data_IF_496759017435
#
_entry.id   IF_496759017435
#
_cell.length_a   1.000
_cell.length_b   1.000
_cell.length_c   1.000
_cell.angle_alpha   90.00
_cell.angle_beta   90.00
_cell.angle_gamma   90.00
#
_symmetry.space_group_name_H-M   'P 1'
#
loop_
_entity.id
_entity.type
_entity.pdbx_description
1 polymer ?
#
# COMPACT_ATOMS: atom_id res chain seq x y z
N UNK A 1 -51.35 -46.28 -9.02
CA UNK A 1 -50.79 -45.19 -10.03
C UNK A 1 -49.69 -44.69 -9.63
N UNK A 2 -48.38 -45.95 -9.89
CA UNK A 2 -47.74 -45.81 -11.23
C UNK A 2 -46.54 -44.50 -10.95
N UNK A 3 -45.33 -44.93 -10.41
CA UNK A 3 -44.50 -46.00 -10.38
C UNK A 3 -43.64 -46.48 -12.19
N UNK A 4 -42.39 -45.82 -12.42
CA UNK A 4 -41.85 -46.92 -13.92
C UNK A 4 -40.76 -45.23 -13.59
N UNK A 5 -39.46 -45.77 -13.89
CA UNK A 5 -38.14 -46.34 -13.78
C UNK A 5 -38.07 -46.57 -15.35
N UNK A 6 -36.63 -46.40 -15.33
CA UNK A 6 -35.53 -47.10 -16.57
C UNK A 6 -35.35 -46.37 -17.88
N UNK A 7 -34.02 -45.87 -18.30
CA UNK A 7 -33.47 -46.61 -19.11
C UNK A 7 -32.02 -45.76 -19.09
N UNK A 8 -30.64 -47.02 -18.81
CA UNK A 8 -29.99 -46.86 -19.04
C UNK A 8 -29.08 -46.74 -20.37
N UNK A 9 -28.29 -45.97 -20.92
CA UNK A 9 -27.14 -46.67 -21.68
C UNK A 9 -25.77 -46.01 -21.53
N UNK A 10 -25.04 -47.10 -21.36
CA UNK A 10 -23.46 -47.22 -21.13
C UNK A 10 -22.78 -47.61 -22.11
N UNK A 11 -21.96 -47.02 -23.17
CA UNK A 11 -20.71 -47.86 -24.08
C UNK A 11 -19.53 -47.53 -23.59
N UNK A 12 -19.15 -48.77 -22.82
CA UNK A 12 -17.88 -48.56 -22.67
C UNK A 12 -16.82 -48.99 -24.37
N UNK A 13 -15.83 -48.49 -24.76
CA UNK A 13 -15.02 -49.58 -25.47
C UNK A 13 -13.34 -48.96 -24.92
N UNK A 14 -12.55 -50.12 -25.20
CA UNK A 14 -11.34 -50.13 -24.24
C UNK A 14 -9.98 -49.25 -24.91
N UNK A 15 -9.03 -49.32 -24.65
CA UNK A 15 -7.84 -48.33 -24.62
C UNK A 15 -6.53 -49.45 -25.16
N UNK A 16 -5.94 -49.53 -26.37
CA UNK A 16 -4.61 -49.77 -26.95
C UNK A 16 -3.71 -48.15 -27.69
N UNK A 17 -2.25 -49.01 -27.67
CA UNK A 17 -1.41 -48.86 -26.92
C UNK A 17 -0.37 -47.76 -26.66
N UNK A 18 0.74 -47.81 -25.94
CA UNK A 18 2.06 -47.40 -25.39
C UNK A 18 3.12 -48.13 -26.67
N UNK A 19 3.37 -46.85 -27.59
CA UNK A 19 5.04 -47.42 -28.26
C UNK A 19 5.84 -46.23 -27.71
N UNK A 20 6.99 -47.07 -27.56
CA UNK A 20 8.07 -46.93 -26.98
C UNK A 20 9.08 -46.85 -28.58
N UNK A 21 9.86 -45.78 -28.48
CA UNK A 21 11.17 -45.28 -29.22
C UNK A 21 11.89 -44.74 -28.23
N UNK A 22 12.96 -45.65 -28.25
CA UNK A 22 14.11 -44.82 -28.29
C UNK A 22 14.49 -44.34 -30.00
N UNK A 23 15.72 -43.26 -29.24
CA UNK A 23 16.89 -43.23 -30.24
C UNK A 23 17.29 -41.42 -30.81
N UNK A 24 18.95 -41.40 -30.89
CA UNK A 24 19.51 -40.39 -31.22
C UNK A 24 18.94 -38.99 -30.74
N UNK A 25 20.27 -39.29 -29.71
CA UNK A 25 21.14 -37.71 -29.77
C UNK A 25 21.43 -36.69 -30.49
N UNK A 26 21.15 -35.30 -30.76
CA UNK A 26 21.72 -34.23 -31.39
C UNK A 26 22.21 -33.04 -30.82
N UNK A 27 23.32 -33.12 -30.48
CA UNK A 27 24.30 -31.49 -29.83
C UNK A 27 24.10 -30.71 -31.02
N UNK A 28 23.84 -29.45 -30.32
CA UNK A 28 24.76 -28.26 -30.57
C UNK A 28 23.51 -27.33 -30.10
N UNK A 29 24.48 -26.18 -29.05
CA UNK A 29 24.96 -24.84 -29.00
C UNK A 29 23.52 -23.81 -29.15
N UNK A 30 23.22 -22.78 -28.19
CA UNK A 30 23.36 -21.39 -28.38
C UNK A 30 23.61 -21.03 -27.19
N UNK A 31 24.62 -19.66 -27.33
CA UNK A 31 25.79 -19.03 -26.65
C UNK A 31 24.74 -18.72 -25.25
N UNK A 32 25.34 -18.46 -24.40
CA UNK A 32 25.65 -17.35 -22.95
C UNK A 32 26.70 -16.47 -23.01
N UNK A 33 26.31 -15.19 -23.75
CA UNK A 33 27.07 -14.53 -22.98
C UNK A 33 27.19 -14.23 -21.36
N UNK A 34 28.40 -14.11 -20.76
CA UNK A 34 28.05 -13.52 -19.42
C UNK A 34 29.83 -12.86 -19.65
N UNK A 35 29.73 -11.80 -19.09
CA UNK A 35 31.01 -10.83 -18.98
C UNK A 35 31.22 -10.97 -17.31
N UNK A 36 32.74 -11.81 -17.35
CA UNK A 36 32.96 -11.98 -16.02
C UNK A 36 33.81 -10.48 -15.15
N UNK A 37 34.25 -10.05 -14.26
CA UNK A 37 35.33 -9.87 -13.58
C UNK A 37 35.66 -10.60 -12.32
N UNK A 38 37.13 -10.82 -12.13
CA UNK A 38 37.73 -12.06 -11.98
C UNK A 38 37.70 -11.87 -9.94
N UNK A 39 38.10 -13.37 -9.32
CA UNK A 39 38.69 -13.40 -8.31
C UNK A 39 40.14 -14.51 -8.32
N UNK A 40 41.00 -13.73 -8.13
CA UNK A 40 42.16 -15.15 -8.47
C UNK A 40 42.26 -16.06 -7.53
N UNK A 41 42.71 -16.93 -7.68
CA UNK A 41 43.39 -18.64 -7.51
C UNK A 41 44.12 -18.07 -6.05
N UNK A 42 44.74 -18.97 -5.13
CA UNK A 42 45.21 -20.02 -5.61
C UNK A 42 45.03 -21.02 -3.89
N UNK A 43 44.87 -22.28 -4.44
CA UNK A 43 44.99 -23.38 -3.37
C UNK A 43 46.84 -24.21 -3.47
N UNK A 44 47.13 -24.37 -2.14
CA UNK A 44 47.52 -26.07 -2.74
C UNK A 44 47.94 -26.48 -0.93
N UNK A 45 47.84 -27.62 -0.31
CA UNK A 45 47.78 -28.26 0.77
C UNK A 45 49.63 -28.66 0.84
N UNK A 46 49.62 -29.15 2.47
CA UNK A 46 50.35 -30.14 3.19
C UNK A 46 49.97 -30.60 4.58
N UNK A 47 49.72 -31.83 4.65
CA UNK A 47 49.55 -32.46 6.24
C UNK A 47 50.26 -31.96 6.72
N UNK A 48 49.90 -32.50 8.56
CA UNK A 48 50.53 -33.00 9.57
C UNK A 48 49.84 -33.16 11.08
N UNK A 49 49.56 -34.10 11.49
CA UNK A 49 49.03 -34.78 12.88
C UNK A 49 48.83 -34.59 13.68
N UNK A 50 48.13 -35.06 14.65
CA UNK A 50 47.42 -34.62 16.30
C UNK A 50 48.59 -34.43 16.81
N UNK A 51 48.25 -33.66 18.38
CA UNK A 51 48.67 -34.18 19.85
C UNK A 51 47.42 -33.34 20.51
N UNK A 52 46.36 -33.56 21.24
CA UNK A 52 46.42 -33.38 22.72
C UNK A 52 47.33 -33.49 23.77
N UNK A 53 47.06 -32.84 25.25
CA UNK A 53 46.28 -33.41 26.04
C UNK A 53 45.76 -32.17 26.80
N UNK A 54 44.82 -32.85 27.72
CA UNK A 54 43.97 -32.17 28.68
C UNK A 54 45.09 -32.20 29.61
N UNK A 55 44.88 -31.49 30.85
CA UNK A 55 45.25 -31.01 32.02
C UNK A 55 44.25 -30.70 33.13
N UNK A 56 44.39 -31.26 34.22
CA UNK A 56 43.42 -31.12 34.87
C UNK A 56 43.14 -29.77 36.21
N UNK A 57 41.78 -29.67 36.49
CA UNK A 57 41.58 -28.46 37.81
C UNK A 57 42.35 -28.98 38.84
N UNK A 58 42.96 -28.16 39.62
CA UNK A 58 43.05 -28.36 41.06
C UNK A 58 42.98 -26.86 41.93
N UNK A 59 42.79 -26.77 42.88
CA UNK A 59 41.90 -25.52 43.77
C UNK A 59 42.93 -25.02 44.70
N UNK A 60 42.53 -23.43 44.49
CA UNK A 60 42.86 -23.24 46.05
C UNK A 60 42.19 -21.76 46.06
N UNK A 61 41.52 -20.40 46.78
CA UNK A 61 41.34 -19.80 47.45
C UNK A 61 41.62 -18.45 47.21
N UNK A 62 41.70 -17.37 47.19
CA UNK A 62 41.76 -16.06 47.15
C UNK A 62 41.14 -15.17 46.85
N UNK A 63 40.19 -14.48 48.14
CA UNK A 63 39.70 -13.23 47.93
C UNK A 63 39.93 -12.08 47.50
N UNK A 64 39.79 -11.67 46.63
CA UNK A 64 40.15 -9.60 46.53
C UNK A 64 38.52 -9.69 45.77
N UNK A 65 37.86 -8.79 46.81
CA UNK A 65 36.84 -7.89 46.46
C UNK A 65 37.05 -6.59 45.94
N UNK A 66 36.91 -6.52 44.81
CA UNK A 66 37.32 -5.47 44.16
C UNK A 66 35.54 -4.72 43.90
N UNK A 67 35.25 -3.90 44.91
CA UNK A 67 34.00 -3.56 44.81
C UNK A 67 34.38 -2.32 43.39
N UNK A 68 34.14 -2.57 42.72
CA UNK A 68 33.69 -1.85 41.36
C UNK A 68 32.61 -0.84 41.08
N UNK A 69 32.77 0.16 41.45
CA UNK A 69 32.13 1.75 41.48
C UNK A 69 31.77 1.48 39.95
N UNK A 70 30.43 0.71 39.38
CA UNK A 70 30.05 0.98 38.20
C UNK A 70 29.02 2.48 38.30
N UNK A 71 30.03 3.68 38.09
CA UNK A 71 29.40 4.54 37.16
C UNK A 71 28.83 3.90 36.14
N UNK A 72 27.60 3.52 35.75
CA UNK A 72 26.87 3.14 35.01
C UNK A 72 26.09 4.95 34.76
N UNK A 73 27.23 5.54 33.59
CA UNK A 73 26.51 6.41 33.16
C UNK A 73 25.23 6.24 31.97
N UNK A 74 24.03 5.50 32.75
CA UNK A 74 23.08 5.52 32.01
C UNK A 74 22.63 7.30 31.21
N UNK A 75 23.41 7.46 30.81
CA UNK A 75 22.49 8.60 29.67
C UNK A 75 21.62 7.90 29.18
N UNK A 76 20.60 7.51 29.67
CA UNK A 76 19.37 7.19 29.83
C UNK A 76 18.24 8.84 29.80
N UNK A 77 17.81 8.37 27.97
CA UNK A 77 17.10 9.99 28.15
C UNK A 77 16.00 9.54 29.07
N UNK A 78 15.41 10.86 29.70
CA UNK A 78 14.39 11.20 30.49
C UNK A 78 13.01 9.90 30.34
N UNK A 79 12.55 9.58 31.43
CA UNK A 79 11.40 9.05 31.18
C UNK A 79 10.46 9.61 30.36
N UNK A 80 10.10 10.58 30.65
CA UNK A 80 9.09 11.73 30.12
C UNK A 80 9.56 11.71 28.40
N UNK A 81 10.59 12.14 28.26
CA UNK A 81 10.90 11.60 26.77
C UNK A 81 10.79 10.73 26.09
N UNK A 82 11.01 9.77 26.89
CA UNK A 82 11.10 7.70 26.36
C UNK A 82 9.43 8.03 25.74
N UNK A 83 8.30 8.57 26.73
CA UNK A 83 6.99 8.30 26.69
C UNK A 83 6.61 9.65 25.08
N UNK A 84 6.87 10.37 24.98
CA UNK A 84 6.64 11.12 24.09
C UNK A 84 6.97 10.99 22.86
N UNK A 85 8.56 9.99 22.64
CA UNK A 85 8.76 9.75 21.59
C UNK A 85 8.32 8.12 20.96
N UNK A 86 7.41 7.34 22.33
CA UNK A 86 6.93 6.48 22.25
C UNK A 86 5.68 6.35 21.53
N UNK A 87 4.98 8.09 22.14
CA UNK A 87 3.51 8.32 21.66
C UNK A 87 3.60 8.54 20.29
N UNK A 88 4.77 9.17 19.72
CA UNK A 88 4.73 9.95 18.85
C UNK A 88 4.86 8.63 17.37
N UNK A 89 5.85 7.70 18.02
CA UNK A 89 5.95 6.52 17.21
C UNK A 89 4.49 5.90 16.63
N UNK A 90 3.68 5.68 17.49
CA UNK A 90 2.45 5.42 18.09
C UNK A 90 1.32 5.90 16.96
N UNK A 91 1.55 7.10 17.27
CA UNK A 91 0.55 7.90 16.49
C UNK A 91 0.79 8.21 14.88
N UNK A 92 2.12 8.06 14.24
CA UNK A 92 2.94 8.02 13.37
C UNK A 92 2.53 6.65 12.30
N UNK A 93 2.12 5.59 12.90
CA UNK A 93 1.95 4.22 12.58
C UNK A 93 0.21 4.20 12.53
N UNK A 94 -0.14 5.04 13.35
CA UNK A 94 -1.99 4.94 13.35
C UNK A 94 -2.33 5.89 12.23
N UNK A 95 -1.66 6.92 11.85
CA UNK A 95 -2.09 7.95 10.77
C UNK A 95 -1.94 6.90 9.50
N UNK A 96 -1.03 5.61 9.09
CA UNK A 96 -0.42 5.11 7.89
C UNK A 96 0.01 6.11 6.66
N UNK A 97 1.24 6.36 7.17
CA UNK A 97 1.82 7.34 6.49
C UNK A 97 2.31 7.17 4.90
N UNK A 98 1.97 5.53 4.25
CA UNK A 98 1.93 5.32 2.67
C UNK A 98 0.37 5.62 2.44
N UNK A 99 -0.59 6.02 3.01
CA UNK A 99 -2.02 6.67 2.65
C UNK A 99 -1.98 8.18 2.29
N UNK A 100 -0.94 9.05 3.05
CA UNK A 100 -0.65 9.89 2.91
C UNK A 100 -0.11 10.91 2.05
N UNK A 101 1.30 9.80 1.43
CA UNK A 101 1.77 10.02 0.43
C UNK A 101 1.18 10.31 -0.67
N UNK A 102 0.33 9.70 -1.32
CA UNK A 102 -0.71 9.82 -2.35
C UNK A 102 -1.77 10.76 -2.63
N UNK A 103 -2.26 11.02 -1.67
CA UNK A 103 -3.09 12.30 -1.31
C UNK A 103 -2.26 13.52 -1.48
N UNK A 104 -1.14 13.54 -0.87
CA UNK A 104 -0.21 14.67 -0.85
C UNK A 104 0.13 15.03 -2.73
N UNK A 105 0.63 14.12 -2.79
CA UNK A 105 1.10 14.65 -4.40
C UNK A 105 -0.14 14.59 -5.31
N UNK A 106 -1.34 13.80 -5.11
CA UNK A 106 -2.81 14.46 -5.53
C UNK A 106 -2.96 16.05 -5.51
N UNK A 107 -3.33 15.81 -4.42
CA UNK A 107 -3.34 17.64 -3.95
C UNK A 107 -2.34 18.34 -4.08
N UNK A 108 -1.48 18.19 -4.44
CA UNK A 108 -0.06 19.31 -4.50
C UNK A 108 0.06 19.47 -6.02
N UNK A 109 -0.80 18.40 -6.95
CA UNK A 109 -0.79 18.30 -8.21
C UNK A 109 -1.47 19.31 -9.00
N UNK A 110 -3.29 19.30 -8.03
CA UNK A 110 -4.27 19.80 -8.41
C UNK A 110 -4.30 21.40 -8.34
N UNK A 111 -3.44 21.87 -7.04
CA UNK A 111 -3.40 23.33 -6.27
C UNK A 111 -2.72 23.87 -7.50
N UNK A 112 -1.51 23.46 -7.56
CA UNK A 112 -0.15 23.64 -8.50
C UNK A 112 -0.76 24.25 -9.91
N UNK A 113 -1.84 23.10 -10.46
CA UNK A 113 -2.33 23.74 -11.97
C UNK A 113 -3.27 24.52 -11.44
N UNK A 114 -4.31 25.04 -10.47
CA UNK A 114 -4.96 26.08 -10.23
C UNK A 114 -4.31 26.91 -10.41
N UNK A 115 -2.90 27.42 -9.27
CA UNK A 115 -1.76 28.20 -9.75
C UNK A 115 -1.25 28.50 -10.69
N UNK A 116 -0.87 27.67 -11.48
CA UNK A 116 -0.49 27.96 -12.77
C UNK A 116 -1.46 28.64 -13.71
N UNK A 117 -2.52 28.56 -13.81
CA UNK A 117 -3.60 28.68 -14.67
C UNK A 117 -3.91 30.46 -14.05
N UNK A 118 -3.75 30.96 -12.69
CA UNK A 118 -3.73 31.99 -12.35
C UNK A 118 -2.82 32.76 -11.52
N UNK A 119 -1.50 33.35 -11.86
CA UNK A 119 -0.28 33.39 -10.93
C UNK A 119 -0.86 34.95 -10.68
N UNK A 120 -1.16 35.58 -10.79
CA UNK A 120 -1.54 37.17 -10.80
C UNK A 120 -2.85 37.28 -9.30
N UNK A 121 -2.96 35.83 -9.09
CA UNK A 121 -3.82 35.51 -7.96
C UNK A 121 -3.40 35.05 -6.85
N UNK A 122 -1.92 34.77 -6.89
CA UNK A 122 -1.47 34.21 -5.32
C UNK A 122 -1.22 34.95 -4.51
N UNK A 123 -1.51 34.93 -3.60
CA UNK A 123 -1.47 35.70 -2.00
C UNK A 123 -1.18 34.78 -0.49
N UNK A 124 -0.26 35.13 0.31
CA UNK A 124 -0.11 34.49 1.38
C UNK A 124 -1.10 33.92 2.56
N UNK A 125 -2.68 34.35 2.01
CA UNK A 125 -3.99 33.85 2.63
C UNK A 125 -4.18 32.51 2.24
N UNK A 126 -3.82 32.36 1.06
CA UNK A 126 -4.04 30.98 -0.14
C UNK A 126 -2.70 30.02 0.44
N UNK A 127 -1.82 30.46 0.69
CA UNK A 127 -1.19 29.41 1.51
C UNK A 127 -1.57 28.93 2.93
N UNK A 128 -2.36 29.85 3.75
CA UNK A 128 -2.03 29.72 4.80
C UNK A 128 -3.72 28.61 4.71
N UNK A 129 -5.13 29.08 3.93
CA UNK A 129 -5.94 28.21 3.25
C UNK A 129 -5.66 26.75 2.87
N UNK A 130 -4.17 27.11 2.04
CA UNK A 130 -3.93 25.45 2.12
C UNK A 130 -3.29 24.48 2.88
N UNK A 131 -2.60 24.88 3.68
CA UNK A 131 -2.02 24.70 4.39
C UNK A 131 -2.90 24.02 5.81
N UNK A 132 -4.14 25.14 5.80
CA UNK A 132 -5.75 24.51 6.90
C UNK A 132 -6.23 22.92 5.99
N UNK A 133 -5.87 23.24 4.87
CA UNK A 133 -6.95 22.45 4.01
C UNK A 133 -6.27 21.13 3.86
N UNK A 134 -4.82 20.61 3.69
CA UNK A 134 -4.14 19.85 3.95
C UNK A 134 -4.29 19.33 5.56
N UNK A 135 -3.93 20.12 6.86
CA UNK A 135 -4.53 19.84 8.23
C UNK A 135 -5.78 19.05 8.32
N UNK A 136 -6.68 19.60 7.57
CA UNK A 136 -8.03 18.74 7.17
C UNK A 136 -8.19 17.29 7.02
N UNK A 137 -7.64 17.32 5.54
CA UNK A 137 -7.14 16.29 4.84
C UNK A 137 -6.80 15.34 5.85
N UNK A 138 -5.52 15.58 6.59
CA UNK A 138 -4.97 14.45 7.32
C UNK A 138 -5.80 14.34 8.43
N UNK A 139 -6.32 15.21 9.16
CA UNK A 139 -7.53 14.62 10.27
C UNK A 139 -8.29 13.69 9.81
N UNK A 140 -9.08 13.92 8.46
CA UNK A 140 -9.97 12.99 7.30
C UNK A 140 -9.48 11.73 7.47
N UNK A 141 -8.34 11.73 7.09
CA UNK A 141 -7.21 10.55 6.80
C UNK A 141 -7.37 9.49 8.43
N UNK A 142 -7.06 10.50 9.00
CA UNK A 142 -6.63 10.14 10.13
C UNK A 142 -7.82 9.66 11.35
N UNK A 143 -9.19 9.80 11.12
CA UNK A 143 -10.53 9.23 11.42
C UNK A 143 -10.57 8.30 10.53
N UNK A 144 -10.63 7.88 9.58
CA UNK A 144 -10.73 6.83 8.91
C UNK A 144 -10.07 5.57 8.83
N UNK A 145 -8.51 5.83 8.85
CA UNK A 145 -7.65 5.19 9.22
C UNK A 145 -7.99 4.15 10.63
N UNK A 146 -8.38 5.32 11.69
CA UNK A 146 -8.25 5.07 12.95
C UNK A 146 -9.55 4.37 13.58
N UNK A 147 -10.52 4.48 12.64
CA UNK A 147 -11.89 3.91 12.88
C UNK A 147 -11.50 2.51 12.56
N UNK A 148 -11.47 2.35 11.57
CA UNK A 148 -10.63 0.71 10.83
C UNK A 148 -10.15 -0.12 11.46
N UNK A 149 -8.61 0.68 12.05
CA UNK A 149 -7.86 0.02 13.28
C UNK A 149 -8.67 -0.79 14.44
N UNK A 150 -9.27 0.15 14.88
CA UNK A 150 -10.59 -0.09 16.30
C UNK A 150 -11.44 -1.24 16.02
N UNK A 151 -12.19 -0.83 14.61
CA UNK A 151 -13.00 -2.48 14.28
C UNK A 151 -12.14 -3.80 13.81
N UNK A 152 -11.51 -3.41 13.60
CA UNK A 152 -9.99 -4.61 13.03
C UNK A 152 -9.29 -5.03 13.84
N UNK A 153 -8.94 -4.69 15.35
CA UNK A 153 -8.19 -4.64 16.16
C UNK A 153 -7.71 -6.50 16.16
N UNK A 154 -8.28 -7.30 16.27
CA UNK A 154 -8.30 -9.07 15.65
C UNK A 154 -7.75 -9.50 14.59
N UNK A 155 -7.98 -8.73 13.18
CA UNK A 155 -7.39 -9.23 12.16
C UNK A 155 -6.00 -8.44 11.98
N UNK A 156 -5.74 -7.15 12.46
CA UNK A 156 -4.57 -6.72 12.54
C UNK A 156 -3.87 -7.11 13.20
N UNK A 157 -4.25 -7.33 13.82
CA UNK A 157 -3.10 -8.35 15.09
C UNK A 157 -2.52 -9.92 14.85
N UNK A 158 -2.92 -10.17 13.24
CA UNK A 158 -2.38 -11.63 12.17
C UNK A 158 -1.89 -10.66 11.12
N UNK A 159 -2.36 -9.73 10.74
CA UNK A 159 -1.87 -9.55 9.07
C UNK A 159 -0.90 -8.19 9.43
N UNK A 160 -1.53 -7.50 10.79
CA UNK A 160 -0.50 -5.86 10.59
C UNK A 160 0.12 -5.69 12.26
N UNK A 161 0.67 -6.58 12.78
CA UNK A 161 0.68 -6.27 14.16
C UNK A 161 1.50 -5.81 14.63
N UNK A 162 2.52 -4.60 13.84
CA UNK A 162 3.28 -3.32 13.77
C UNK A 162 2.34 -2.05 14.12
N UNK A 163 0.87 -2.23 14.27
CA UNK A 163 -0.20 -1.18 14.12
C UNK A 163 -0.29 -0.63 15.79
N UNK A 164 -0.60 0.76 16.02
CA UNK A 164 -0.50 0.55 17.71
C UNK A 164 -1.23 0.08 18.34
N UNK A 165 -2.59 0.10 17.74
CA UNK A 165 -4.05 -0.94 18.60
C UNK A 165 -3.25 -2.01 18.65
N UNK A 166 -2.66 -2.64 17.73
CA UNK A 166 -2.75 -3.90 17.42
C UNK A 166 -1.48 -4.63 18.22
N UNK A 167 -0.55 -4.10 18.31
CA UNK A 167 0.56 -4.29 18.76
C UNK A 167 0.68 -3.85 20.69
N UNK A 168 -0.27 -2.75 21.02
CA UNK A 168 -0.95 -2.55 22.35
C UNK A 168 -0.33 -1.20 22.51
N UNK A 169 0.94 -0.85 22.18
CA UNK A 169 1.36 1.13 22.05
C UNK A 169 -0.39 2.02 22.11
N UNK A 170 -1.10 1.48 21.62
CA UNK A 170 -2.61 2.53 22.01
C UNK A 170 -3.41 2.16 22.33
N UNK A 171 -4.04 1.99 23.82
CA UNK A 171 -5.27 2.11 23.86
C UNK A 171 -6.32 2.28 22.88
N UNK A 172 -7.40 1.34 23.26
CA UNK A 172 -8.52 1.42 22.67
C UNK A 172 -9.71 2.93 23.15
N UNK A 173 -9.54 3.26 24.42
CA UNK A 173 -10.15 4.57 24.17
C UNK A 173 -9.22 5.58 23.95
N UNK A 174 -7.72 5.59 24.25
CA UNK A 174 -7.39 6.69 23.48
C UNK A 174 -6.99 6.87 22.40
N UNK A 175 -7.51 5.63 21.16
CA UNK A 175 -7.53 5.77 19.67
C UNK A 175 -8.78 6.40 19.33
N UNK A 176 -9.82 5.82 20.44
CA UNK A 176 -11.42 6.72 19.92
C UNK A 176 -11.42 8.30 20.78
N UNK A 177 -10.92 8.50 21.26
CA UNK A 177 -10.39 10.18 21.38
C UNK A 177 -9.29 11.03 20.63
N UNK A 178 -8.33 10.02 19.97
CA UNK A 178 -7.95 10.64 18.66
C UNK A 178 -8.58 10.67 17.50
N UNK A 179 -9.31 9.37 17.08
CA UNK A 179 -10.49 9.41 16.16
C UNK A 179 -11.52 11.07 16.22
N UNK A 180 -11.85 11.11 17.32
CA UNK A 180 -12.90 12.20 17.70
C UNK A 180 -12.15 13.49 17.69
N UNK A 181 -10.98 13.70 18.00
CA UNK A 181 -9.90 15.00 17.94
C UNK A 181 -10.37 15.28 16.10
N UNK A 182 -9.45 13.99 15.63
CA UNK A 182 -9.29 13.86 14.21
C UNK A 182 -10.85 14.36 13.90
N UNK A 183 -11.90 14.31 13.88
CA UNK A 183 -12.98 14.38 13.18
C UNK A 183 -13.71 16.00 13.63
N UNK A 184 -13.28 15.88 15.04
CA UNK A 184 -13.69 17.84 15.24
C UNK A 184 -12.86 18.71 14.38
N UNK A 185 -11.76 18.67 14.79
CA UNK A 185 -10.65 19.60 14.03
C UNK A 185 -10.91 19.56 12.51
N UNK A 186 -10.83 18.43 11.93
CA UNK A 186 -11.04 18.45 10.61
C UNK A 186 -11.83 19.59 10.26
N UNK A 187 -13.27 18.95 10.85
CA UNK A 187 -14.92 19.36 10.98
C UNK A 187 -14.82 20.60 10.47
N UNK A 188 -14.00 21.52 11.82
CA UNK A 188 -14.09 22.78 12.40
C UNK A 188 -13.06 23.61 10.91
N UNK A 189 -12.08 22.92 10.71
CA UNK A 189 -11.63 23.67 9.77
C UNK A 189 -12.38 23.84 8.59
N UNK A 190 -12.75 22.88 7.88
CA UNK A 190 -13.87 22.49 6.88
C UNK A 190 -14.90 23.83 6.91
N UNK A 191 -15.07 23.85 7.47
CA UNK A 191 -16.74 24.77 8.13
C UNK A 191 -16.03 26.15 7.87
N UNK A 192 -15.43 26.58 8.59
CA UNK A 192 -14.66 27.43 8.82
C UNK A 192 -14.52 28.24 7.98
N UNK A 193 -13.54 27.27 6.84
CA UNK A 193 -12.46 28.26 5.90
C UNK A 193 -12.90 27.86 4.24
N UNK A 194 -13.78 26.49 4.09
CA UNK A 194 -14.12 26.45 2.91
C UNK A 194 -15.56 26.59 2.70
N UNK A 195 -16.36 26.80 3.43
CA UNK A 195 -17.69 26.71 3.01
C UNK A 195 -18.87 25.60 2.74
N UNK A 196 -19.98 25.36 2.63
CA UNK A 196 -20.90 24.81 2.93
C UNK A 196 -20.33 23.36 1.81
N UNK A 197 -20.30 23.90 0.87
CA UNK A 197 -20.36 22.92 -0.16
C UNK A 197 -18.91 21.63 0.14
N UNK A 198 -17.96 22.24 -0.11
CA UNK A 198 -16.56 21.34 0.86
C UNK A 198 -16.88 20.70 2.35
N UNK A 199 -17.69 21.37 3.09
CA UNK A 199 -18.02 21.11 4.54
C UNK A 199 -18.85 19.39 4.12
N UNK A 200 -20.15 20.01 3.42
CA UNK A 200 -20.43 18.52 2.97
C UNK A 200 -19.75 16.99 2.09
N UNK A 201 -19.08 17.60 1.36
CA UNK A 201 -18.04 16.31 0.62
C UNK A 201 -18.08 15.93 1.89
N UNK A 202 -16.58 16.70 2.51
CA UNK A 202 -15.43 16.05 3.35
C UNK A 202 -16.86 15.26 4.55
N UNK A 203 -18.24 15.62 5.06
CA UNK A 203 -18.91 14.68 5.85
C UNK A 203 -19.37 13.38 4.95
N UNK A 204 -19.45 13.52 3.83
CA UNK A 204 -19.83 12.59 3.10
C UNK A 204 -18.38 11.66 2.75
N UNK A 205 -17.76 12.01 2.93
CA UNK A 205 -16.01 11.33 3.11
C UNK A 205 -16.24 10.64 4.71
N UNK A 206 -16.43 11.22 5.47
CA UNK A 206 -16.24 10.44 6.81
C UNK A 206 -17.65 10.03 6.99
N UNK A 207 -18.48 9.95 6.50
CA UNK A 207 -19.57 8.76 6.48
C UNK A 207 -19.61 7.83 5.60
N UNK A 208 -18.55 7.90 4.57
CA UNK A 208 -18.65 6.61 3.60
C UNK A 208 -17.62 6.10 4.27
N UNK A 209 -16.58 6.32 4.80
CA UNK A 209 -15.36 6.24 6.13
C UNK A 209 -16.24 5.22 7.13
N UNK A 210 -17.09 6.10 7.15
CA UNK A 210 -17.89 4.95 8.98
C UNK A 210 -18.53 3.80 8.27
N UNK A 211 -19.12 3.89 7.68
CA UNK A 211 -19.85 2.63 7.06
C UNK A 211 -19.18 2.07 6.14
N UNK A 212 -18.45 1.74 5.60
CA UNK A 212 -17.02 1.17 5.37
C UNK A 212 -16.45 0.11 6.39
N UNK A 213 -16.35 0.47 7.57
CA UNK A 213 -15.79 -0.14 8.95
C UNK A 213 -16.71 -0.40 10.17
N UNK A 214 -17.75 0.24 10.09
CA UNK A 214 -18.79 0.13 11.43
C UNK A 214 -19.79 -0.90 11.00
N UNK A 215 -19.83 -1.81 12.11
CA UNK A 215 -21.33 -2.31 12.01
C UNK A 215 -22.88 -1.54 12.25
N UNK A 216 -23.94 -1.66 12.16
CA UNK A 216 -24.14 -3.06 11.07
C UNK A 216 -23.84 -2.95 9.39
N UNK A 217 -23.48 -2.06 9.36
CA UNK A 217 -23.21 -2.18 7.48
C UNK A 217 -21.75 -2.82 7.53
N UNK A 218 -20.90 -2.25 7.80
CA UNK A 218 -19.18 -2.80 7.13
C UNK A 218 -19.14 -3.12 6.48
N UNK A 219 -19.65 -2.57 5.13
CA UNK A 219 -19.13 -2.48 3.84
C UNK A 219 -18.04 -3.21 3.13
N UNK A 220 -17.08 -2.83 3.93
CA UNK A 220 -15.91 -3.47 3.66
C UNK A 220 -15.82 -5.62 3.33
N UNK A 221 -17.13 -5.98 3.29
CA UNK A 221 -17.35 -7.26 3.47
C UNK A 221 -17.39 -7.76 2.12
N UNK A 222 -18.11 -6.67 1.47
CA UNK A 222 -18.34 -6.55 0.02
C UNK A 222 -17.34 -6.57 -0.83
N UNK A 223 -16.35 -6.67 -1.65
CA UNK A 223 -15.32 -6.07 -2.09
C UNK A 223 -15.99 -4.99 -3.46
N UNK A 224 -16.76 -5.27 -3.98
CA UNK A 224 -17.59 -4.87 -5.15
C UNK A 224 -17.50 -3.04 -4.33
N UNK A 225 -18.22 -2.72 -3.85
CA UNK A 225 -18.69 -1.86 -2.67
C UNK A 225 -17.44 -1.33 -2.18
N UNK A 226 -16.47 -1.81 -0.97
CA UNK A 226 -15.39 -1.63 -0.54
C UNK A 226 -14.35 -0.83 -1.73
N UNK A 227 -14.35 -1.31 -3.04
CA UNK A 227 -13.64 -0.94 -3.86
C UNK A 227 -14.24 0.69 -4.17
N UNK A 228 -15.49 0.66 -4.92
CA UNK A 228 -16.49 1.74 -5.28
C UNK A 228 -16.00 3.40 -3.68
N UNK A 229 -16.06 2.54 -2.65
CA UNK A 229 -16.39 3.46 -1.47
C UNK A 229 -14.72 4.36 -1.63
N UNK A 230 -13.62 3.39 -1.87
CA UNK A 230 -12.39 3.70 -1.89
C UNK A 230 -12.33 4.53 -3.43
N UNK A 231 -12.45 3.74 -4.39
CA UNK A 231 -12.36 5.30 -5.08
C UNK A 231 -13.07 6.46 -5.65
N UNK A 232 -14.25 6.18 -4.92
CA UNK A 232 -15.04 7.45 -4.40
C UNK A 232 -14.74 8.61 -3.32
N UNK A 233 -13.75 7.84 -2.41
CA UNK A 233 -13.31 9.01 -1.20
C UNK A 233 -11.90 9.12 -1.48
N UNK A 234 -11.12 8.08 -2.25
CA UNK A 234 -9.81 8.91 -2.20
C UNK A 234 -9.51 9.09 -3.84
N UNK A 235 -10.32 8.29 -4.43
CA UNK A 235 -10.29 8.59 -5.83
C UNK A 235 -10.97 10.33 -6.43
N UNK A 236 -12.02 10.06 -6.35
CA UNK A 236 -12.93 10.98 -7.11
C UNK A 236 -12.70 12.17 -5.76
N UNK A 237 -13.73 11.96 -4.79
CA UNK A 237 -13.93 13.04 -3.62
C UNK A 237 -13.35 14.52 -3.43
N UNK A 238 -12.09 13.29 -3.01
CA UNK A 238 -10.24 14.03 -2.59
C UNK A 238 -9.38 14.97 -3.60
N UNK A 239 -9.65 14.82 -4.78
CA UNK A 239 -9.36 15.61 -5.86
C UNK A 239 -10.39 16.57 -6.85
N UNK A 240 -11.32 16.43 -6.46
CA UNK A 240 -12.39 17.19 -7.07
C UNK A 240 -12.83 18.11 -5.76
N UNK A 241 -12.54 17.49 -4.52
CA UNK A 241 -12.90 18.75 -3.75
C UNK A 241 -11.66 19.70 -3.19
N UNK A 242 -10.18 19.02 -3.67
CA UNK A 242 -8.83 19.99 -3.28
C UNK A 242 -9.21 21.12 -4.54
N UNK A 243 -9.48 20.84 -5.95
CA UNK A 243 -9.55 21.40 -7.26
C UNK A 243 -10.52 22.46 -6.88
N UNK A 244 -11.69 22.24 -6.57
CA UNK A 244 -12.44 22.78 -6.43
C UNK A 244 -12.49 24.44 -4.81
N UNK A 245 -12.11 23.26 -4.10
CA UNK A 245 -11.18 24.39 -2.73
C UNK A 245 -10.74 25.52 -3.50
N UNK A 246 -9.72 25.18 -4.08
CA UNK A 246 -8.62 25.88 -4.52
C UNK A 246 -8.83 27.01 -5.67
N UNK A 247 -9.72 26.77 -6.30
CA UNK A 247 -9.98 27.63 -6.97
C UNK A 247 -11.37 28.57 -6.14
N UNK A 248 -12.20 28.03 -5.84
CA UNK A 248 -12.91 28.62 -5.22
C UNK A 248 -12.07 29.97 -4.11
N UNK A 249 -11.37 29.61 -3.32
CA UNK A 249 -10.31 30.25 -2.63
C UNK A 249 -9.52 31.41 -3.22
N UNK A 250 -9.17 31.53 -4.62
CA UNK A 250 -9.23 31.72 -5.80
C UNK A 250 -10.32 33.13 -6.54
N UNK A 251 -11.21 32.78 -5.98
CA UNK A 251 -12.54 33.18 -6.61
C UNK A 251 -12.71 33.28 -7.64
N UNK A 252 -12.41 32.29 -8.25
CA UNK A 252 -13.00 31.45 -9.73
C UNK A 252 -13.91 30.79 -9.73
N UNK A 253 -14.59 30.73 -10.82
CA UNK A 253 -15.82 29.45 -10.62
C UNK A 253 -15.10 27.95 -10.77
N UNK A 254 -15.55 27.39 -11.09
CA UNK A 254 -15.71 25.69 -11.09
C UNK A 254 -15.28 25.38 -12.60
N UNK A 255 -14.24 24.87 -13.12
CA UNK A 255 -14.13 24.62 -14.39
C UNK A 255 -13.85 23.20 -14.69
N UNK A 256 -14.51 22.15 -15.54
CA UNK A 256 -13.75 21.22 -15.69
C UNK A 256 -12.60 21.40 -16.77
N UNK A 257 -11.27 21.06 -16.61
CA UNK A 257 -10.36 21.11 -18.16
C UNK A 257 -10.03 19.89 -18.03
N UNK A 258 -9.47 19.89 -19.50
CA UNK A 258 -8.65 18.51 -19.97
C UNK A 258 -7.29 17.61 -18.78
N UNK A 259 -6.57 18.76 -18.09
CA UNK A 259 -5.42 18.12 -17.50
C UNK A 259 -6.47 17.66 -16.02
N UNK A 260 -6.95 18.25 -15.61
CA UNK A 260 -8.04 18.37 -14.26
C UNK A 260 -8.95 16.77 -14.28
N UNK A 261 -9.64 16.62 -15.24
CA UNK A 261 -10.21 15.56 -15.50
C UNK A 261 -9.40 14.51 -15.98
N UNK A 262 -8.12 14.68 -16.32
CA UNK A 262 -7.05 13.28 -16.52
C UNK A 262 -7.08 13.11 -15.26
N UNK A 263 -6.21 13.83 -14.63
CA UNK A 263 -5.39 13.87 -12.90
C UNK A 263 -6.39 12.90 -12.15
N UNK A 264 -8.18 13.31 -12.27
CA UNK A 264 -9.17 13.08 -11.27
C UNK A 264 -9.41 11.71 -11.93
N UNK A 265 -8.92 11.17 -12.89
CA UNK A 265 -9.84 9.99 -13.84
C UNK A 265 -8.58 9.07 -12.85
N UNK A 266 -7.10 9.37 -13.74
CA UNK A 266 -6.25 8.68 -12.95
C UNK A 266 -5.68 8.33 -11.90
N UNK A 267 -5.90 9.02 -10.77
CA UNK A 267 -6.08 8.86 -9.25
C UNK A 267 -7.13 8.31 -8.74
N UNK A 268 -8.18 8.56 -9.79
CA UNK A 268 -9.61 7.13 -9.21
C UNK A 268 -9.10 6.02 -9.90
N UNK A 269 -8.71 5.47 -11.04
CA UNK A 269 -8.08 4.26 -11.26
C UNK A 269 -7.16 3.91 -10.37
N UNK A 270 -5.83 4.73 -10.26
CA UNK A 270 -5.16 4.43 -8.96
C UNK A 270 -5.64 3.79 -7.99
N UNK A 271 -6.58 4.77 -7.39
CA UNK A 271 -6.83 4.29 -6.33
C UNK A 271 -7.58 3.11 -6.24
N UNK A 272 -8.66 2.84 -7.09
CA UNK A 272 -9.67 1.51 -7.84
C UNK A 272 -8.20 -0.03 -7.69
N UNK A 273 -7.25 0.68 -8.54
CA UNK A 273 -6.11 -0.48 -8.25
C UNK A 273 -5.38 -0.83 -6.61
N UNK A 274 -5.55 0.02 -6.00
CA UNK A 274 -4.96 -0.05 -4.41
C UNK A 274 -5.99 -0.75 -4.05
N UNK A 275 -7.18 -0.25 -4.34
CA UNK A 275 -8.32 -0.75 -3.74
C UNK A 275 -8.56 -2.83 -3.98
N UNK A 276 -7.81 -3.32 -4.75
CA UNK A 276 -8.14 -4.11 -5.47
C UNK A 276 -6.96 -5.37 -5.03
N UNK A 277 -5.50 -4.46 -4.77
CA UNK A 277 -4.58 -4.91 -4.62
C UNK A 277 -4.04 -5.02 -3.08
N UNK A 278 -4.40 -4.39 -2.44
CA UNK A 278 -4.15 -3.87 -1.21
C UNK A 278 -4.25 -4.91 -0.12
N UNK A 279 -4.96 -6.07 -0.11
CA UNK A 279 -5.42 -7.37 0.50
C UNK A 279 -4.66 -8.61 0.30
N UNK A 280 -3.52 -8.30 -0.94
CA UNK A 280 -2.35 -9.18 -1.44
C UNK A 280 -1.55 -9.31 -0.02
N UNK A 281 -0.84 -8.76 0.68
CA UNK A 281 0.07 -8.99 1.89
C UNK A 281 -0.56 -9.82 3.02
N UNK A 282 -1.46 -9.84 2.87
CA UNK A 282 -2.48 -10.06 3.78
C UNK A 282 -3.05 -11.79 3.52
N UNK A 283 -2.84 -12.05 2.11
CA UNK A 283 -3.40 -13.69 2.04
C UNK A 283 -3.19 -14.76 2.93
N UNK A 284 -1.85 -15.06 3.62
CA UNK A 284 -1.41 -15.97 4.12
C UNK A 284 -1.83 -15.91 5.12
N UNK A 285 -2.19 -14.93 6.27
CA UNK A 285 -2.76 -14.31 7.32
C UNK A 285 -4.25 -14.66 7.65
N UNK A 286 -4.99 -14.70 6.31
CA UNK A 286 -6.35 -14.49 6.29
C UNK A 286 -6.69 -16.11 5.87
N UNK A 287 -5.90 -16.90 5.08
CA UNK A 287 -6.24 -18.25 5.61
C UNK A 287 -5.84 -18.97 6.55
N UNK A 288 -4.91 -18.50 7.41
CA UNK A 288 -4.63 -19.01 8.57
C UNK A 288 -5.85 -19.31 9.29
N UNK A 289 -6.69 -17.74 9.14
CA UNK A 289 -7.75 -17.66 10.11
C UNK A 289 -9.41 -17.81 9.78
N UNK A 290 -9.53 -18.40 8.21
CA UNK A 290 -10.31 -18.46 7.39
C UNK A 290 -11.67 -17.17 7.30
N UNK A 291 -10.50 -16.12 6.82
CA UNK A 291 -11.05 -14.95 6.31
C UNK A 291 -11.33 -14.94 4.91
N UNK A 292 -12.37 -14.56 4.61
CA UNK A 292 -13.00 -14.74 3.26
C UNK A 292 -12.94 -13.51 2.73
N UNK A 293 -11.48 -13.33 1.77
CA UNK A 293 -11.56 -12.27 1.16
C UNK A 293 -11.18 -12.04 -0.61
N UNK A 294 -11.50 -11.03 -1.06
CA UNK A 294 -10.90 -11.44 -2.64
C UNK A 294 -9.88 -12.36 -3.37
N UNK A 295 -8.81 -12.19 -2.82
CA UNK A 295 -7.44 -12.59 -2.83
C UNK A 295 -7.39 -14.10 -2.57
N UNK A 296 -8.30 -14.19 -1.31
CA UNK A 296 -8.38 -15.56 -0.94
C UNK A 296 -9.30 -16.29 -1.66
N UNK A 297 -10.23 -15.77 -2.35
CA UNK A 297 -10.96 -16.64 -3.01
C UNK A 297 -10.63 -16.94 -4.83
N UNK A 298 -10.12 -15.66 -5.06
CA UNK A 298 -9.66 -15.62 -6.83
C UNK A 298 -8.31 -16.05 -6.50
N UNK A 299 -7.40 -16.44 -5.77
CA UNK A 299 -6.07 -16.52 -5.77
C UNK A 299 -5.20 -15.39 -5.50
N UNK A 300 -3.86 -15.05 -4.81
CA UNK A 300 -3.29 -14.30 -5.12
C UNK A 300 -2.56 -13.51 -6.87
N UNK A 301 -2.24 -14.77 -7.63
CA UNK A 301 -1.48 -14.56 -8.73
C UNK A 301 -2.91 -13.12 -9.40
N UNK A 302 -4.10 -13.76 -9.66
CA UNK A 302 -5.35 -13.42 -10.17
C UNK A 302 -5.40 -11.94 -9.87
N UNK A 303 -5.14 -11.84 -8.83
CA UNK A 303 -5.81 -10.21 -7.70
C UNK A 303 -4.19 -9.54 -8.16
N UNK A 304 -3.37 -10.06 -8.42
CA UNK A 304 -2.19 -8.99 -8.83
C UNK A 304 -1.85 -9.30 -10.20
N UNK A 305 -2.03 -10.00 -11.35
CA UNK A 305 -2.49 -9.80 -12.44
C UNK A 305 -3.56 -8.83 -13.25
N UNK A 306 -4.64 -8.40 -12.17
CA UNK A 306 -5.70 -7.58 -12.44
C UNK A 306 -5.41 -6.45 -12.46
N UNK A 307 -4.44 -6.29 -11.01
CA UNK A 307 -4.03 -4.91 -10.49
C UNK A 307 -3.24 -4.72 -11.35
N UNK A 308 -2.19 -5.19 -11.82
CA UNK A 308 -1.81 -5.08 -12.52
C UNK A 308 -2.00 -4.54 -14.34
N UNK A 309 -2.72 -5.39 -14.54
CA UNK A 309 -3.43 -4.85 -15.69
C UNK A 309 -4.48 -3.34 -15.71
N UNK A 310 -4.91 -3.56 -14.71
CA UNK A 310 -5.87 -2.09 -14.55
C UNK A 310 -4.80 -0.93 -14.81
N UNK A 311 -3.53 -1.11 -13.62
CA UNK A 311 -2.96 0.04 -13.94
C UNK A 311 -2.42 0.00 -15.30
N UNK A 312 -1.65 -0.94 -15.89
CA UNK A 312 -1.10 -0.86 -17.38
C UNK A 312 -1.80 -0.23 -18.02
N UNK A 313 -3.20 -0.59 -18.06
CA UNK A 313 -4.11 0.38 -19.09
C UNK A 313 -4.55 1.83 -18.91
N UNK A 314 -4.19 2.14 -17.45
CA UNK A 314 -4.31 3.56 -17.02
C UNK A 314 -2.92 4.45 -17.34
N UNK A 315 -2.02 3.43 -17.77
CA UNK A 315 -0.40 4.27 -18.19
C UNK A 315 -0.72 4.31 -19.73
N UNK A 316 -1.25 3.04 -20.52
CA UNK A 316 -1.43 3.70 -21.70
C UNK A 316 -2.09 4.55 -22.13
N UNK A 317 -3.45 4.48 -21.57
CA UNK A 317 -4.39 5.60 -21.59
C UNK A 317 -4.04 6.85 -21.39
N UNK A 318 -2.95 7.07 -20.48
CA UNK A 318 -2.47 8.68 -20.30
C UNK A 318 -1.60 8.70 -21.20
N UNK A 319 -1.17 7.80 -22.09
CA UNK A 319 0.25 8.14 -23.57
C UNK A 319 -0.93 8.38 -24.53
N UNK A 320 -2.36 7.78 -24.73
CA UNK A 320 -2.98 8.15 -25.91
C UNK A 320 -3.96 9.25 -25.39
N UNK A 321 -3.64 9.71 -23.94
CA UNK A 321 -4.15 10.95 -23.84
C UNK A 321 -3.53 12.04 -24.37
N UNK A 322 -2.11 11.83 -23.98
CA UNK A 322 -1.20 13.15 -24.27
C UNK A 322 -0.64 13.14 -26.09
N UNK A 323 -1.32 12.10 -26.76
CA UNK A 323 -1.17 12.07 -28.07
C UNK A 323 -2.50 12.67 -28.94
N UNK A 324 -3.57 12.34 -28.65
CA UNK A 324 -4.77 13.09 -28.97
C UNK A 324 -5.01 14.36 -28.80
N UNK A 325 -4.73 14.43 -27.31
CA UNK A 325 -4.57 16.02 -26.72
C UNK A 325 -3.79 16.73 -26.38
N UNK A 326 -2.67 16.92 -27.87
CA UNK A 326 -1.66 17.89 -27.53
C UNK A 326 -1.47 18.94 -27.13
N UNK A 327 -2.31 20.16 -27.06
CA UNK A 327 -2.67 21.03 -26.30
C UNK A 327 -2.91 21.12 -25.02
N UNK A 328 -3.53 19.79 -24.58
CA UNK A 328 -3.77 19.70 -22.86
C UNK A 328 -2.53 19.33 -22.21
N UNK A 329 -1.55 18.58 -22.90
CA UNK A 329 -0.23 17.60 -22.27
C UNK A 329 1.06 18.00 -22.92
N UNK A 330 2.22 18.08 -22.26
CA UNK A 330 3.29 18.41 -23.13
C UNK A 330 3.83 17.01 -23.18
N UNK A 331 3.90 16.77 -24.63
CA UNK A 331 3.72 14.78 -25.21
C UNK A 331 5.34 14.58 -24.81
N UNK A 332 6.09 15.66 -24.93
CA UNK A 332 7.98 15.19 -24.44
C UNK A 332 8.19 14.72 -22.88
N UNK A 333 7.09 15.18 -21.87
CA UNK A 333 6.87 14.38 -20.59
C UNK A 333 6.02 13.63 -20.38
N UNK A 334 4.83 13.53 -20.98
CA UNK A 334 3.63 12.76 -20.67
C UNK A 334 3.95 11.36 -21.45
N UNK A 335 4.52 11.20 -22.57
CA UNK A 335 4.68 10.00 -23.41
C UNK A 335 6.24 9.19 -22.48
N UNK A 336 7.11 9.68 -22.03
CA UNK A 336 8.24 8.86 -21.83
C UNK A 336 7.96 8.28 -20.36
N UNK A 337 7.36 9.58 -19.54
CA UNK A 337 7.34 9.44 -17.71
C UNK A 337 6.42 7.87 -17.90
N UNK A 338 5.30 7.99 -18.80
CA UNK A 338 4.04 7.07 -18.74
C UNK A 338 4.74 5.57 -19.14
N UNK A 339 5.47 5.53 -20.46
CA UNK A 339 6.12 4.33 -21.25
C UNK A 339 6.90 4.04 -19.90
N UNK A 340 7.79 4.24 -19.23
CA UNK A 340 9.08 3.88 -18.12
C UNK A 340 7.43 3.10 -16.84
N UNK A 341 6.93 4.35 -16.48
CA UNK A 341 6.30 3.80 -15.60
C UNK A 341 5.96 2.21 -16.14
N UNK A 342 5.03 2.03 -17.39
CA UNK A 342 4.27 0.75 -18.02
C UNK A 342 5.55 -0.44 -17.72
N UNK A 343 6.93 -0.14 -17.94
CA UNK A 343 7.77 -0.83 -18.54
C UNK A 343 8.29 -1.30 -16.89
N UNK A 344 8.46 -0.75 -16.15
CA UNK A 344 8.63 -0.62 -15.13
C UNK A 344 7.50 -2.00 -14.65
N UNK A 345 6.48 -1.58 -14.91
CA UNK A 345 5.46 -2.43 -13.82
C UNK A 345 5.06 -3.60 -14.66
N UNK A 346 5.32 -3.84 -16.07
CA UNK A 346 5.62 -5.21 -16.54
C UNK A 346 7.02 -5.63 -16.63
N UNK A 347 8.24 -5.15 -15.74
CA UNK A 347 9.23 -6.01 -15.52
C UNK A 347 8.79 -6.20 -13.72
N UNK A 348 8.24 -5.77 -13.01
CA UNK A 348 8.03 -6.05 -11.58
C UNK A 348 6.82 -6.92 -11.82
N UNK A 349 6.26 -6.84 -12.70
CA UNK A 349 5.11 -8.18 -12.67
C UNK A 349 5.64 -9.35 -13.27
N UNK A 350 6.52 -9.45 -13.73
CA UNK A 350 7.54 -10.35 -14.28
C UNK A 350 8.34 -10.94 -13.06
N UNK A 351 8.76 -10.35 -12.35
CA UNK A 351 9.69 -10.69 -11.31
C UNK A 351 8.23 -10.90 -10.31
N UNK A 352 7.59 -10.83 -10.16
CA UNK A 352 6.47 -11.53 -9.09
C UNK A 352 5.72 -12.86 -9.06
N UNK A 353 6.09 -12.97 -10.64
CA UNK A 353 5.83 -14.21 -11.59
C UNK A 353 7.29 -15.03 -10.70
N UNK A 354 8.25 -14.99 -11.25
CA UNK A 354 9.54 -15.76 -11.39
C UNK A 354 9.47 -16.31 -9.71
N UNK A 355 8.86 -14.73 -9.05
CA UNK A 355 8.95 -15.54 -7.69
C UNK A 355 7.87 -16.15 -7.05
N UNK A 356 7.09 -16.55 -7.93
CA UNK A 356 6.01 -17.68 -7.84
C UNK A 356 4.98 -16.72 -6.52
N UNK A 357 4.80 -15.52 -6.27
CA UNK A 357 3.61 -14.27 -5.82
C UNK A 357 3.70 -15.17 -4.49
N UNK A 358 5.76 -15.47 -4.01
CA UNK A 358 5.91 -15.25 -2.26
C UNK A 358 5.36 -14.10 -1.56
N UNK A 359 4.95 -14.23 0.27
CA UNK A 359 4.17 -13.11 0.78
C UNK A 359 5.88 -12.04 0.97
N UNK A 360 6.87 -12.97 0.99
CA UNK A 360 7.79 -11.58 1.52
C UNK A 360 7.43 -10.55 -0.07
N UNK A 361 7.73 -11.17 -1.00
CA UNK A 361 7.95 -10.59 -2.23
C UNK A 361 6.94 -9.72 -2.51
N UNK A 362 5.62 -9.77 -2.16
CA UNK A 362 4.28 -9.00 -2.31
C UNK A 362 4.67 -7.82 -0.83
N UNK A 363 5.33 -8.48 -0.01
CA UNK A 363 5.27 -7.46 0.94
C UNK A 363 6.37 -6.50 0.12
N UNK A 364 7.64 -6.86 0.17
CA UNK A 364 8.55 -5.58 -0.51
C UNK A 364 8.01 -4.72 -2.07
N UNK A 365 7.41 -5.55 -3.05
CA UNK A 365 6.76 -4.80 -4.70
C UNK A 365 5.71 -4.24 -4.10
N UNK A 366 4.63 -4.14 -3.10
CA UNK A 366 3.29 -3.35 -2.94
C UNK A 366 3.85 -2.30 -2.43
N UNK A 367 5.48 -2.08 -1.43
CA UNK A 367 5.75 -0.66 -1.55
C UNK A 367 6.39 0.15 -2.60
N UNK A 368 6.52 -0.97 -3.72
CA UNK A 368 7.47 -0.30 -4.40
C UNK A 368 6.80 0.27 -5.86
N UNK A 369 5.11 -0.71 -5.79
CA UNK A 369 3.92 0.05 -6.92
C UNK A 369 2.87 1.41 -6.41
N UNK A 370 3.20 0.95 -5.07
CA UNK A 370 2.29 2.10 -4.80
C UNK A 370 2.74 2.98 -3.17
#
# INVERSE_FOLDING_TARGET
MELLQCSSTSTHLHPIPSTNRNSSSLNQNSSKFALGFPRNSSSLQFRRKCRLPAITLTSSRAHLSIRACALAGASGSDPAVNKVSEFRDAFWRFLRPHTIRGTALGSFALVSRALIESPSLISWSLVLKAVSGLVALICGNGYIVGINQIYDIGIDKVNKPYLPIAAGDLSVGSAWVLVLIFAVTGLSIVASNFGPFITSLYCLGLFLGTIYSVPPFRMKRFPVVAFLIIATVRGFLLNFGVYYATRAALGLPFVWSYPVVFITTFVTLFALVIAITKDLPDVEGDRKFQISTLATKLGVKNIALLGSGLLLVNYIGSIVAAIFLPEAFRRSLMIPTHTILAICLVFQTWLLDQAKYSQSFLIDSFLIFF
#
